data_IF_019890897474
#
_entry.id   IF_019890897474
#
_cell.length_a   1.000
_cell.length_b   1.000
_cell.length_c   1.000
_cell.angle_alpha   90.00
_cell.angle_beta   90.00
_cell.angle_gamma   90.00
#
_symmetry.space_group_name_H-M   'P 1'
#
loop_
_entity.id
_entity.type
_entity.pdbx_description
1 polymer ?
#
# COMPACT_ATOMS: atom_id res chain seq x y z
N UNK A 1 -27.14 17.60 -12.65
CA UNK A 1 -26.69 16.69 -11.59
C UNK A 1 -25.71 17.02 -10.18
N UNK A 2 -26.27 17.17 -9.41
CA UNK A 2 -25.71 17.03 -7.68
C UNK A 2 -25.08 16.21 -7.60
N UNK A 3 -24.11 15.97 -7.56
CA UNK A 3 -22.85 15.52 -6.61
C UNK A 3 -23.74 15.27 -5.07
N UNK A 4 -24.25 14.01 -4.47
CA UNK A 4 -24.99 14.67 -3.25
C UNK A 4 -24.39 14.49 -1.62
N UNK A 5 -22.79 13.78 -2.23
CA UNK A 5 -21.67 14.13 -0.72
C UNK A 5 -20.27 14.33 -1.36
N UNK A 6 -19.87 15.57 -1.60
CA UNK A 6 -18.66 15.22 -2.22
C UNK A 6 -17.38 16.29 -1.24
N UNK A 7 -16.80 15.66 -0.53
CA UNK A 7 -15.40 16.59 0.23
C UNK A 7 -13.95 16.64 -0.72
N UNK A 8 -13.72 17.78 -0.61
CA UNK A 8 -12.14 17.94 -1.09
C UNK A 8 -11.56 18.36 0.14
N UNK A 9 -10.64 17.92 -0.25
CA UNK A 9 -9.24 17.85 0.82
C UNK A 9 -8.43 18.78 -0.39
N UNK A 10 -7.81 20.12 0.20
CA UNK A 10 -7.20 20.81 -0.70
C UNK A 10 -6.28 21.44 0.66
N UNK A 11 -4.71 21.33 -0.29
CA UNK A 11 -3.67 21.90 0.46
C UNK A 11 -2.39 22.31 -0.73
N UNK A 12 -1.94 23.07 -0.65
CA UNK A 12 -1.10 23.91 -1.06
C UNK A 12 0.32 23.01 -0.90
N UNK A 13 0.91 22.47 -0.21
CA UNK A 13 1.97 21.25 -0.19
C UNK A 13 1.31 20.17 0.24
N UNK A 14 2.38 19.16 -0.18
CA UNK A 14 2.16 17.86 0.24
C UNK A 14 2.08 17.64 1.71
N UNK A 15 2.80 18.53 2.95
CA UNK A 15 2.86 18.45 4.09
C UNK A 15 1.46 18.83 4.88
N UNK A 16 0.83 19.76 4.24
CA UNK A 16 -0.48 20.35 4.98
C UNK A 16 -1.09 19.20 4.32
N UNK A 17 -1.25 18.84 2.76
CA UNK A 17 -2.16 17.51 2.14
C UNK A 17 -2.14 16.60 3.34
N UNK A 18 -1.17 16.06 3.74
CA UNK A 18 -1.14 14.27 4.19
C UNK A 18 -1.91 15.03 5.45
N UNK A 19 -1.58 16.25 6.23
CA UNK A 19 -2.31 16.97 7.58
C UNK A 19 -3.68 17.15 7.24
N UNK A 20 -4.14 17.27 6.49
CA UNK A 20 -5.67 17.71 6.15
C UNK A 20 -6.16 15.91 5.90
N UNK A 21 -5.73 14.96 5.37
CA UNK A 21 -6.59 13.48 4.87
C UNK A 21 -6.48 13.05 6.18
N UNK A 22 -4.84 12.92 7.20
CA UNK A 22 -5.15 12.38 8.91
C UNK A 22 -6.14 12.60 9.72
N UNK A 23 -6.74 14.08 9.20
CA UNK A 23 -7.43 14.67 10.22
C UNK A 23 -9.12 14.28 9.69
N UNK A 24 -9.30 13.77 8.26
CA UNK A 24 -10.88 13.17 7.86
C UNK A 24 -10.59 11.91 8.57
N UNK A 25 -9.95 11.04 8.87
CA UNK A 25 -9.48 9.76 9.33
C UNK A 25 -9.55 9.40 10.78
N UNK A 26 -9.20 10.23 11.40
CA UNK A 26 -8.77 10.81 12.90
C UNK A 26 -9.03 12.76 13.32
N UNK A 27 -10.40 12.91 12.96
CA UNK A 27 -10.76 13.91 13.35
C UNK A 27 -10.29 14.66 14.71
N UNK A 28 -10.51 13.30 15.45
CA UNK A 28 -9.71 14.18 17.08
C UNK A 28 -9.01 13.44 18.04
N UNK A 29 -8.28 13.71 18.67
CA UNK A 29 -7.52 12.50 19.47
C UNK A 29 -8.50 11.42 20.88
N UNK A 30 -9.82 12.01 20.73
CA UNK A 30 -10.37 10.79 21.79
C UNK A 30 -11.15 10.02 21.19
N UNK A 31 -10.91 9.75 19.95
CA UNK A 31 -12.16 9.12 19.01
C UNK A 31 -11.23 6.63 19.86
N UNK A 32 -12.66 6.17 19.51
CA UNK A 32 -12.50 5.14 19.76
C UNK A 32 -11.23 4.59 18.61
N UNK A 33 -11.22 4.94 17.28
CA UNK A 33 -10.41 4.43 16.75
C UNK A 33 -8.83 5.26 16.42
N UNK A 34 -8.19 5.90 17.24
CA UNK A 34 -6.84 6.73 17.26
C UNK A 34 -6.21 6.31 16.74
N UNK A 35 -4.91 6.77 16.04
CA UNK A 35 -4.20 6.01 15.36
C UNK A 35 -3.33 5.40 16.39
N UNK A 36 -2.72 4.41 16.24
CA UNK A 36 -2.06 3.49 16.84
C UNK A 36 -0.07 3.54 16.68
N UNK A 37 0.01 4.37 15.55
CA UNK A 37 1.39 5.07 15.08
C UNK A 37 1.07 6.29 14.20
N UNK A 38 2.35 6.63 13.48
CA UNK A 38 2.00 7.53 12.77
C UNK A 38 3.23 7.39 12.06
N UNK A 39 3.32 7.37 10.60
CA UNK A 39 4.04 6.94 9.78
C UNK A 39 5.23 8.30 9.83
N UNK A 40 6.28 8.59 9.48
CA UNK A 40 7.34 9.58 9.18
C UNK A 40 7.57 9.47 7.41
N UNK A 41 7.50 9.43 6.58
CA UNK A 41 8.44 9.04 5.35
C UNK A 41 9.27 10.69 4.60
N UNK A 42 10.24 10.26 3.85
CA UNK A 42 10.80 12.00 3.24
C UNK A 42 10.09 12.22 2.21
N UNK A 43 8.95 13.33 2.15
CA UNK A 43 8.33 14.03 1.29
C UNK A 43 9.31 13.80 -0.48
N UNK A 44 10.75 13.79 -0.73
CA UNK A 44 11.27 14.17 -1.70
C UNK A 44 11.48 12.45 -2.76
N UNK A 45 10.77 11.81 -1.86
CA UNK A 45 10.73 10.19 -2.75
C UNK A 45 9.89 9.37 -2.51
N UNK A 46 8.93 9.05 -3.40
CA UNK A 46 7.83 8.71 -3.37
C UNK A 46 7.27 6.94 -2.94
N UNK A 47 8.72 6.27 -2.98
CA UNK A 47 9.10 5.17 -3.06
C UNK A 47 8.85 4.61 -1.14
N UNK A 48 9.53 5.54 -0.74
CA UNK A 48 9.09 5.09 0.58
C UNK A 48 7.78 5.60 1.21
N UNK A 49 6.91 6.59 0.60
CA UNK A 49 5.17 6.49 1.06
C UNK A 49 4.75 5.59 0.35
N UNK A 50 5.38 4.70 -0.76
CA UNK A 50 4.65 3.73 -1.57
C UNK A 50 4.76 2.41 -1.19
N UNK A 51 6.04 2.01 -0.23
CA UNK A 51 6.48 1.03 0.46
C UNK A 51 5.71 1.17 2.08
N UNK A 52 5.60 2.36 2.51
CA UNK A 52 5.02 2.46 3.98
C UNK A 52 3.64 2.44 4.20
N UNK A 53 2.55 2.02 3.09
CA UNK A 53 1.12 2.41 2.66
C UNK A 53 0.75 0.94 3.09
N UNK A 54 1.50 -0.03 3.03
CA UNK A 54 0.92 -1.26 3.68
C UNK A 54 1.10 -1.26 5.28
N UNK A 55 1.24 -0.47 5.59
CA UNK A 55 1.36 0.05 7.40
C UNK A 55 0.23 0.71 7.84
N UNK A 56 -0.74 1.28 6.62
CA UNK A 56 -1.76 2.44 7.13
C UNK A 56 -3.02 1.57 7.88
N UNK A 57 -3.70 1.09 7.68
CA UNK A 57 -4.58 0.24 7.96
C UNK A 57 -4.40 -0.44 9.46
N UNK A 58 -5.62 -1.44 9.54
CA UNK A 58 -5.55 -2.74 10.66
C UNK A 58 -4.51 -3.56 10.37
N UNK A 59 -3.41 -4.21 11.08
CA UNK A 59 -3.95 -3.44 12.54
C UNK A 59 -3.44 -2.26 13.16
N UNK A 60 -2.90 -1.74 12.33
CA UNK A 60 -2.35 -0.65 13.12
C UNK A 60 -3.25 0.98 13.05
N UNK A 61 -3.45 1.26 12.14
CA UNK A 61 -4.15 2.38 11.53
C UNK A 61 -3.33 3.82 11.82
N UNK A 62 -2.16 3.82 10.75
CA UNK A 62 -1.11 4.95 11.09
C UNK A 62 -1.35 5.73 10.02
N UNK A 63 -1.36 7.37 9.74
CA UNK A 63 -1.30 7.62 8.64
C UNK A 63 -0.07 8.27 8.35
N UNK A 64 0.37 8.26 7.08
CA UNK A 64 1.55 8.59 6.94
C UNK A 64 1.30 10.30 7.04
N UNK A 65 2.32 10.41 7.42
CA UNK A 65 3.20 12.59 7.30
C UNK A 65 4.46 12.73 6.71
N UNK A 66 4.43 13.85 6.10
CA UNK A 66 5.85 13.99 5.57
C UNK A 66 6.55 14.91 6.06
N UNK A 67 7.98 14.65 6.19
CA UNK A 67 9.40 15.22 6.38
C UNK A 67 10.23 15.56 5.36
N UNK A 68 11.00 16.62 5.59
CA UNK A 68 12.42 16.77 4.22
C UNK A 68 13.81 16.60 5.54
N UNK A 69 14.48 17.64 5.31
CA UNK A 69 15.64 18.25 6.18
C UNK A 69 15.22 18.55 7.57
N UNK A 70 14.34 18.98 7.80
CA UNK A 70 13.33 19.13 9.23
C UNK A 70 12.16 18.95 9.23
N UNK A 71 11.19 18.68 10.20
CA UNK A 71 10.19 18.59 10.80
C UNK A 71 9.22 19.57 10.36
N UNK A 72 8.44 19.86 9.23
CA UNK A 72 7.41 20.90 9.23
C UNK A 72 6.83 21.02 10.24
N UNK A 73 6.27 22.85 10.44
CA UNK A 73 5.42 22.81 11.91
C UNK A 73 4.00 22.35 11.88
N UNK A 74 3.65 21.94 10.72
CA UNK A 74 2.40 21.53 10.27
C UNK A 74 2.65 20.28 11.04
N UNK A 75 3.30 19.11 10.49
CA UNK A 75 3.52 17.85 10.91
C UNK A 75 3.48 17.62 12.18
N UNK A 76 4.30 18.57 12.82
CA UNK A 76 4.69 18.31 14.32
C UNK A 76 3.61 18.61 15.01
N UNK A 77 2.41 19.80 14.76
CA UNK A 77 1.27 19.97 14.91
C UNK A 77 0.76 18.75 15.52
N UNK A 78 0.49 17.77 14.09
CA UNK A 78 -0.55 16.85 13.81
C UNK A 78 0.29 15.79 14.31
N UNK A 79 1.35 15.71 14.76
CA UNK A 79 1.83 14.27 15.85
C UNK A 79 0.98 14.54 17.40
N UNK A 80 1.09 16.30 17.54
CA UNK A 80 0.69 16.44 18.83
C UNK A 80 -0.46 16.45 19.06
N UNK A 81 -1.33 16.79 17.68
CA UNK A 81 -3.14 16.22 17.89
C UNK A 81 -3.42 14.77 17.78
N UNK A 82 -2.60 14.04 16.98
CA UNK A 82 -3.02 12.67 16.94
C UNK A 82 -2.67 11.73 18.15
N UNK A 83 -1.76 12.20 18.86
CA UNK A 83 -1.22 11.49 19.77
C UNK A 83 -1.22 9.65 19.96
N UNK A 84 -0.22 9.45 18.77
CA UNK A 84 -0.55 8.29 18.78
C UNK A 84 -0.46 6.82 19.64
N UNK A 85 -1.07 5.97 19.94
CA UNK A 85 -1.45 5.14 21.36
C UNK A 85 -0.13 3.97 21.38
N UNK A 86 0.90 3.97 20.43
CA UNK A 86 2.20 2.79 20.24
C UNK A 86 1.25 1.29 20.52
N UNK A 87 0.06 0.98 20.44
CA UNK A 87 -0.29 -0.40 20.98
C UNK A 87 0.22 -1.29 19.78
N UNK A 88 0.01 -2.27 19.36
CA UNK A 88 0.72 -3.52 19.23
C UNK A 88 1.16 -2.86 17.71
N UNK A 89 1.81 -1.61 18.30
CA UNK A 89 2.90 -1.18 17.29
C UNK A 89 4.29 -0.96 17.53
N UNK A 90 5.56 -1.33 16.80
CA UNK A 90 6.64 -1.00 16.72
C UNK A 90 7.11 0.31 17.92
N UNK A 91 6.40 1.32 17.66
CA UNK A 91 6.65 2.62 18.54
C UNK A 91 5.28 3.43 17.68
N UNK A 92 5.18 4.23 18.78
CA UNK A 92 4.28 5.76 18.14
C UNK A 92 4.67 6.44 16.80
N UNK A 93 5.92 6.31 16.53
CA UNK A 93 6.16 7.05 15.36
C UNK A 93 6.96 5.98 14.59
N UNK A 94 6.94 5.73 13.29
CA UNK A 94 7.52 4.96 12.56
C UNK A 94 8.21 5.90 11.60
N UNK A 95 9.52 5.46 11.14
CA UNK A 95 10.91 6.78 10.84
C UNK A 95 10.65 5.55 9.55
N UNK A 96 10.00 5.89 8.54
CA UNK A 96 10.30 5.03 7.15
C UNK A 96 11.42 5.59 6.21
N UNK A 97 12.33 4.83 5.79
CA UNK A 97 13.43 5.64 4.82
C UNK A 97 14.74 6.28 5.45
N UNK A 98 15.15 6.93 4.63
CA UNK A 98 16.55 8.30 5.22
C UNK A 98 15.83 9.15 6.30
N UNK A 99 15.35 8.96 7.26
CA UNK A 99 14.69 10.35 8.34
C UNK A 99 15.88 10.36 9.03
N UNK A 100 16.05 12.19 8.89
CA UNK A 100 17.14 12.75 9.76
C UNK A 100 16.99 12.69 11.28
N UNK A 101 18.76 12.29 12.16
CA UNK A 101 18.32 11.97 13.17
C UNK A 101 17.67 13.45 14.09
N UNK A 102 17.86 14.57 13.63
CA UNK A 102 17.38 15.67 14.17
C UNK A 102 15.83 15.68 13.85
N UNK A 103 15.44 14.98 13.21
CA UNK A 103 14.14 14.76 13.45
C UNK A 103 13.36 14.14 14.38
N UNK A 104 14.14 12.55 13.96
CA UNK A 104 14.11 11.87 15.15
C UNK A 104 13.72 11.81 16.79
N UNK A 105 14.92 12.97 16.93
CA UNK A 105 15.22 13.78 18.68
C UNK A 105 13.97 14.61 18.80
N UNK A 106 13.29 15.23 17.46
CA UNK A 106 11.97 16.27 17.69
C UNK A 106 11.31 15.33 17.97
N UNK A 107 11.07 14.52 17.64
CA UNK A 107 9.87 13.19 17.99
C UNK A 107 10.15 12.99 19.24
N UNK A 108 11.18 12.81 19.50
CA UNK A 108 11.58 11.79 21.35
C UNK A 108 11.55 12.87 22.31
N UNK A 109 11.83 14.48 21.86
CA UNK A 109 11.45 15.82 22.77
C UNK A 109 9.90 16.11 22.89
N UNK A 110 8.92 15.41 21.93
CA UNK A 110 7.28 15.37 21.86
C UNK A 110 7.03 14.09 23.05
N UNK A 111 8.03 13.35 23.54
CA UNK A 111 7.81 12.36 24.78
C UNK A 111 7.13 11.20 23.80
N UNK A 112 7.50 10.84 22.70
CA UNK A 112 6.82 10.02 21.52
C UNK A 112 8.20 8.85 21.61
N UNK A 113 7.50 7.81 21.40
CA UNK A 113 8.74 6.91 20.96
C UNK A 113 8.88 6.64 19.39
N UNK A 114 10.02 6.35 19.25
CA UNK A 114 10.45 6.00 17.70
C UNK A 114 11.18 4.56 17.63
N UNK A 115 10.74 4.30 15.79
CA UNK A 115 11.46 2.72 15.78
C UNK A 115 11.61 3.12 13.84
N UNK A 116 12.54 2.55 13.75
CA UNK A 116 13.01 3.32 12.34
C UNK A 116 13.13 2.02 11.33
N UNK A 117 12.48 1.96 10.53
CA UNK A 117 12.14 0.63 9.49
C UNK A 117 12.99 1.75 7.98
N UNK A 118 13.59 0.07 7.26
CA UNK A 118 14.79 0.47 6.20
C UNK A 118 15.74 1.32 6.63
N UNK A 119 16.08 1.71 5.69
CA UNK A 119 17.05 2.78 5.47
C UNK A 119 17.16 3.84 4.10
N UNK A 120 18.18 4.60 3.58
CA UNK A 120 18.18 4.83 2.38
C UNK A 120 18.10 4.26 1.18
N UNK A 121 18.28 2.87 0.92
CA UNK A 121 17.86 2.19 0.10
C UNK A 121 16.43 2.01 -0.38
N UNK A 122 15.56 2.17 -1.12
CA UNK A 122 13.93 2.00 -1.11
C UNK A 122 13.71 1.01 -1.51
N UNK A 123 14.64 -0.37 -2.20
CA UNK A 123 14.03 -1.71 -2.20
C UNK A 123 14.23 -2.21 -0.74
N UNK A 124 15.12 -2.21 -0.47
CA UNK A 124 15.85 -2.58 1.06
C UNK A 124 14.72 -1.44 2.43
N UNK A 125 14.00 -0.64 2.08
CA UNK A 125 13.07 -0.34 3.12
C UNK A 125 11.65 -1.10 2.85
N UNK A 126 11.70 -1.04 1.25
CA UNK A 126 10.14 -2.22 1.41
C UNK A 126 9.93 -3.22 1.56
N UNK A 127 11.61 -4.10 1.47
CA UNK A 127 11.90 -5.26 2.20
C UNK A 127 11.09 -5.23 3.72
N UNK A 128 12.32 -4.18 4.75
CA UNK A 128 11.83 -4.28 5.67
C UNK A 128 10.17 -3.53 6.33
N UNK A 129 9.47 -2.73 5.47
CA UNK A 129 8.36 -2.55 5.79
C UNK A 129 7.67 -4.08 5.73
N UNK A 130 7.24 -4.22 4.76
CA UNK A 130 7.26 -6.23 4.18
C UNK A 130 7.07 -6.85 5.45
N UNK A 131 8.29 -6.85 6.29
CA UNK A 131 8.75 -7.74 7.13
C UNK A 131 7.90 -6.88 8.66
N UNK A 132 8.00 -5.86 8.69
CA UNK A 132 7.21 -5.34 9.70
C UNK A 132 5.88 -5.41 9.71
N UNK A 133 5.10 -5.20 8.39
CA UNK A 133 3.83 -5.43 8.23
C UNK A 133 3.29 -7.09 8.50
N UNK A 134 4.19 -8.04 8.52
CA UNK A 134 3.54 -9.37 8.65
C UNK A 134 4.08 -9.87 9.99
N UNK A 135 5.07 -8.69 10.95
CA UNK A 135 5.05 -9.27 12.21
C UNK A 135 3.83 -8.96 12.75
N UNK A 136 3.35 -7.52 12.97
CA UNK A 136 2.40 -6.68 12.97
C UNK A 136 1.14 -7.37 13.06
N UNK A 137 0.59 -8.01 11.66
CA UNK A 137 -0.24 -9.12 11.33
C UNK A 137 -0.17 -10.33 12.19
N UNK A 138 0.90 -11.23 12.36
CA UNK A 138 1.24 -12.26 12.98
C UNK A 138 0.43 -12.20 14.79
N UNK A 139 0.89 -10.49 15.39
CA UNK A 139 0.88 -10.33 16.61
C UNK A 139 -0.73 -10.20 16.84
N UNK A 140 -0.96 -9.49 15.83
CA UNK A 140 -2.53 -9.35 15.75
C UNK A 140 -3.58 -10.17 15.45
N UNK A 141 -3.28 -11.83 15.82
CA UNK A 141 -3.85 -12.61 14.93
C UNK A 141 -4.83 -12.97 14.02
N UNK A 142 -4.34 -12.29 13.20
CA UNK A 142 -5.26 -12.09 11.99
C UNK A 142 -4.17 -12.70 10.74
N UNK A 143 -4.91 -13.32 10.24
CA UNK A 143 -4.82 -14.18 8.81
C UNK A 143 -3.84 -12.67 7.94
N UNK A 144 -2.66 -13.76 7.69
CA UNK A 144 -1.97 -12.95 6.30
C UNK A 144 -2.40 -13.39 4.78
N UNK A 145 -2.51 -11.80 3.63
CA UNK A 145 -2.62 -12.42 2.93
C UNK A 145 -1.20 -12.86 1.87
N UNK A 146 -1.26 -13.74 1.70
CA UNK A 146 -0.58 -14.55 0.98
C UNK A 146 0.06 -14.33 -0.52
N UNK A 147 0.22 -12.70 -0.78
CA UNK A 147 -0.22 -12.06 -2.25
C UNK A 147 1.31 -10.82 -1.74
N UNK A 148 1.84 -10.17 -2.83
CA UNK A 148 2.71 -9.26 -2.78
C UNK A 148 2.60 -8.67 -4.15
N UNK A 149 3.01 -6.57 -4.39
CA UNK A 149 3.03 -6.22 -5.21
C UNK A 149 4.28 -5.80 -5.37
N UNK A 150 4.73 -5.97 -6.99
CA UNK A 150 6.14 -5.29 -7.79
C UNK A 150 5.68 -4.75 -8.78
N UNK A 151 6.12 -3.18 -8.16
CA UNK A 151 5.97 -1.55 -8.92
C UNK A 151 7.30 -1.50 -9.21
N UNK A 152 7.32 -0.48 -10.33
CA UNK A 152 8.79 0.06 -10.96
C UNK A 152 9.43 1.13 -9.51
N UNK A 153 10.42 1.12 -9.46
CA UNK A 153 11.53 2.17 -8.58
C UNK A 153 11.45 3.49 -9.47
N UNK A 154 11.66 3.17 -11.04
CA UNK A 154 12.01 4.02 -11.51
C UNK A 154 10.63 5.27 -12.03
N UNK A 155 9.74 4.81 -11.97
CA UNK A 155 8.57 5.40 -12.23
C UNK A 155 7.40 4.98 -11.21
N UNK A 156 6.20 5.76 -10.98
CA UNK A 156 5.07 5.89 -10.40
C UNK A 156 3.87 5.48 -11.22
N UNK A 157 3.91 5.88 -12.21
CA UNK A 157 3.01 6.35 -13.10
C UNK A 157 1.89 5.16 -13.42
N UNK A 158 2.12 4.06 -13.52
CA UNK A 158 1.24 3.17 -13.87
C UNK A 158 1.15 2.36 -12.50
N UNK A 159 1.77 2.68 -11.55
CA UNK A 159 1.53 1.98 -10.56
C UNK A 159 0.74 2.91 -9.48
N UNK A 160 0.10 4.10 -9.73
CA UNK A 160 -0.66 4.88 -8.68
C UNK A 160 -1.67 4.28 -7.70
N UNK A 161 -2.45 3.41 -8.21
CA UNK A 161 -3.30 2.56 -7.47
C UNK A 161 -2.75 1.61 -6.52
N UNK A 162 -1.62 0.86 -6.55
CA UNK A 162 -1.01 0.39 -5.81
C UNK A 162 -1.41 0.63 -4.22
N UNK A 163 -0.18 1.78 -3.57
CA UNK A 163 -0.62 2.24 -2.36
C UNK A 163 -2.06 2.25 -1.69
N UNK A 164 -3.25 2.55 -2.52
CA UNK A 164 -4.35 2.75 -2.00
C UNK A 164 -4.80 0.73 -2.16
N UNK A 165 -4.75 0.01 -2.71
CA UNK A 165 -4.85 -1.01 -2.45
C UNK A 165 -4.39 -1.80 -1.17
N UNK A 166 -2.67 -1.33 -1.08
CA UNK A 166 -1.75 -1.42 0.00
C UNK A 166 -2.47 -1.43 1.29
N UNK A 167 -2.98 -0.14 1.12
CA UNK A 167 -3.04 0.40 2.30
C UNK A 167 -4.24 -0.41 2.85
N UNK A 168 -5.09 -0.37 1.87
CA UNK A 168 -6.40 -1.67 2.57
C UNK A 168 -6.41 -2.87 2.86
N UNK A 169 -5.36 -3.61 2.10
CA UNK A 169 -5.21 -4.94 2.29
C UNK A 169 -4.02 -5.68 3.19
N UNK A 170 -3.15 -4.65 3.40
CA UNK A 170 -1.60 -4.84 3.89
C UNK A 170 -1.13 -5.63 2.96
N UNK A 171 -1.59 -6.07 1.71
CA UNK A 171 -0.18 -6.50 0.67
C UNK A 171 1.12 -5.23 0.51
N UNK A 172 2.37 -6.21 0.59
CA UNK A 172 3.48 -5.45 0.70
C UNK A 172 3.74 -5.12 -0.77
N UNK A 173 4.07 -3.99 -1.09
CA UNK A 173 4.75 -3.61 -2.19
C UNK A 173 6.42 -3.22 -2.17
N UNK A 174 6.92 -4.40 -3.03
CA UNK A 174 8.00 -4.14 -3.21
C UNK A 174 8.82 -3.85 -4.90
N UNK A 175 10.00 -3.36 -4.84
CA UNK A 175 10.62 -2.57 -6.16
C UNK A 175 10.81 -3.37 -7.23
N UNK A 176 10.87 -3.38 -8.27
CA UNK A 176 11.80 -3.53 -9.77
C UNK A 176 12.03 -2.14 -10.38
N UNK A 177 13.44 -2.47 -11.03
CA UNK A 177 13.70 -1.69 -12.42
C UNK A 177 13.38 -2.32 -13.15
N UNK A 178 13.08 -1.65 -14.70
CA UNK A 178 13.10 -2.57 -15.80
C UNK A 178 13.01 -3.78 -15.98
N UNK A 179 14.40 -3.82 -15.82
CA UNK A 179 15.65 -4.98 -16.43
C UNK A 179 15.84 -6.19 -15.18
N UNK A 180 16.03 -5.92 -13.98
CA UNK A 180 15.72 -7.10 -13.16
C UNK A 180 15.41 -6.25 -11.68
N UNK A 181 15.30 -7.83 -10.75
CA UNK A 181 15.09 -7.20 -9.41
C UNK A 181 16.22 -6.89 -8.59
N UNK A 182 16.06 -6.07 -7.62
CA UNK A 182 16.80 -5.55 -6.59
C UNK A 182 17.09 -6.62 -5.66
N UNK A 183 18.63 -6.82 -4.85
CA UNK A 183 18.66 -7.78 -4.43
C UNK A 183 18.11 -8.20 -2.58
N UNK A 184 17.42 -6.93 -2.23
CA UNK A 184 16.23 -7.02 -1.57
C UNK A 184 15.23 -7.89 -1.63
N UNK A 185 14.60 -7.30 -2.87
CA UNK A 185 13.43 -8.00 -3.70
C UNK A 185 13.52 -9.85 -3.71
N UNK A 186 14.38 -10.04 -4.30
CA UNK A 186 14.56 -11.04 -4.41
C UNK A 186 14.97 -12.19 -3.42
N UNK A 187 15.87 -11.68 -2.22
CA UNK A 187 15.84 -12.24 -1.18
C UNK A 187 14.21 -12.16 -0.38
N UNK A 188 13.63 -10.90 -0.31
CA UNK A 188 12.20 -11.41 0.07
C UNK A 188 11.47 -12.32 -0.79
N UNK A 189 11.40 -12.27 -1.96
CA UNK A 189 10.63 -13.44 -2.53
C UNK A 189 11.01 -14.62 -2.08
N UNK A 190 12.17 -15.00 -2.14
CA UNK A 190 12.73 -16.28 -1.72
C UNK A 190 12.51 -16.81 0.00
N UNK A 191 12.34 -15.96 0.35
CA UNK A 191 11.22 -16.45 1.58
C UNK A 191 10.36 -16.64 1.60
N UNK A 192 9.08 -16.09 0.66
CA UNK A 192 7.85 -16.14 0.07
C UNK A 192 7.48 -16.70 -0.54
N UNK A 193 8.10 -17.89 -1.21
CA UNK A 193 8.31 -18.73 -2.58
C UNK A 193 6.79 -18.96 -2.52
N UNK A 194 5.83 -19.19 -2.13
CA UNK A 194 4.44 -20.08 -2.17
C UNK A 194 3.36 -18.96 -2.45
N UNK A 195 3.83 -17.18 -2.21
CA UNK A 195 2.74 -15.98 -2.25
C UNK A 195 2.91 -15.63 -3.58
N UNK A 196 1.74 -15.03 -3.95
CA UNK A 196 1.01 -14.61 -5.16
C UNK A 196 2.12 -13.97 -5.46
N UNK A 197 2.32 -13.16 -6.37
CA UNK A 197 2.96 -11.68 -7.10
C UNK A 197 2.00 -11.24 -7.89
N UNK A 198 2.18 -10.28 -8.09
CA UNK A 198 1.78 -9.17 -8.73
C UNK A 198 2.47 -8.42 -9.60
N UNK A 199 2.93 -7.89 -10.60
CA UNK A 199 3.16 -6.89 -11.44
C UNK A 199 2.14 -6.29 -11.64
N UNK A 200 2.36 -4.89 -11.15
CA UNK A 200 1.68 -3.35 -11.49
C UNK A 200 2.21 -2.38 -12.19
N UNK A 201 2.22 -3.79 -13.75
CA UNK A 201 2.68 -2.52 -14.78
C UNK A 201 2.70 -3.14 -16.15
N UNK A 202 2.90 -2.23 -16.94
CA UNK A 202 3.14 -2.55 -18.70
C UNK A 202 4.34 -3.11 -18.53
N UNK A 203 4.71 -3.77 -19.99
CA UNK A 203 5.88 -4.43 -20.11
C UNK A 203 6.88 -3.91 -20.54
N UNK A 204 6.90 -2.29 -20.76
CA UNK A 204 7.52 -1.44 -20.91
C UNK A 204 8.38 -0.76 -19.63
N UNK A 205 7.15 -0.43 -18.82
CA UNK A 205 7.99 0.07 -17.48
C UNK A 205 8.79 -1.05 -16.07
N UNK A 206 7.56 -2.78 -16.57
CA UNK A 206 8.59 -3.78 -15.84
C UNK A 206 8.79 -4.98 -16.69
N UNK A 207 10.27 -5.26 -17.08
CA UNK A 207 10.35 -5.98 -18.54
C UNK A 207 9.75 -7.69 -18.35
N UNK A 208 9.96 -8.17 -19.48
CA UNK A 208 9.77 -9.55 -19.60
C UNK A 208 10.87 -10.26 -18.65
N UNK A 209 11.95 -9.50 -18.31
CA UNK A 209 13.08 -10.24 -17.92
C UNK A 209 12.92 -10.78 -16.63
N UNK A 210 11.86 -9.30 -16.06
CA UNK A 210 11.37 -9.50 -14.32
C UNK A 210 10.37 -10.52 -14.11
N UNK A 211 9.79 -10.35 -15.07
CA UNK A 211 8.40 -11.56 -15.29
C UNK A 211 8.98 -13.33 -15.18
N UNK A 212 10.30 -13.25 -16.10
CA UNK A 212 10.55 -14.52 -16.16
C UNK A 212 11.80 -14.88 -14.79
N UNK A 213 12.12 -13.64 -13.73
CA UNK A 213 12.97 -14.10 -13.07
C UNK A 213 12.36 -14.48 -11.68
N UNK A 214 10.68 -13.66 -11.43
CA UNK A 214 10.15 -13.91 -10.09
C UNK A 214 9.42 -15.69 -10.69
N UNK A 215 8.82 -15.92 -11.94
CA UNK A 215 8.53 -17.38 -12.31
C UNK A 215 9.48 -18.53 -11.80
N UNK A 216 10.83 -17.78 -12.05
CA UNK A 216 11.58 -19.39 -11.60
C UNK A 216 12.37 -18.99 -10.47
N UNK A 217 12.29 -17.87 -9.81
CA UNK A 217 12.20 -17.69 -8.02
C UNK A 217 11.24 -18.37 -7.49
N UNK A 218 10.23 -17.85 -7.74
CA UNK A 218 8.72 -18.36 -7.09
C UNK A 218 7.87 -19.20 -7.34
N UNK A 219 6.83 -20.00 -6.54
CA UNK A 219 5.96 -21.29 -6.32
C UNK A 219 4.59 -20.50 -6.80
N UNK A 220 4.41 -19.24 -6.34
CA UNK A 220 3.32 -18.57 -6.05
C UNK A 220 2.82 -18.35 -8.09
N UNK A 221 1.67 -17.59 -7.39
CA UNK A 221 1.18 -17.43 -9.16
C UNK A 221 1.39 -16.29 -9.34
N UNK A 222 2.44 -15.76 -10.92
CA UNK A 222 2.67 -14.31 -10.94
C UNK A 222 1.41 -13.77 -11.86
N UNK A 223 0.84 -12.72 -11.74
CA UNK A 223 -0.06 -11.87 -12.95
C UNK A 223 0.32 -10.70 -12.68
N UNK A 224 0.14 -10.03 -13.94
CA UNK A 224 0.43 -8.87 -14.46
C UNK A 224 -0.97 -7.99 -14.73
N UNK A 225 -1.02 -6.47 -14.05
CA UNK A 225 -2.05 -5.89 -13.64
C UNK A 225 -1.42 -4.75 -14.96
N UNK A 226 -2.20 -4.22 -16.00
CA UNK A 226 -1.68 -3.69 -16.60
C UNK A 226 -2.74 -2.23 -16.70
N UNK A 227 -2.20 -1.30 -16.66
CA UNK A 227 -2.65 -0.16 -16.58
C UNK A 227 -2.91 0.53 -18.02
N UNK A 228 -3.95 1.01 -18.61
CA UNK A 228 -3.65 2.46 -19.43
C UNK A 228 -3.87 3.46 -18.78
N UNK A 229 -2.93 4.14 -18.94
CA UNK A 229 -2.70 5.61 -18.36
C UNK A 229 -3.94 6.04 -17.86
N UNK A 230 -5.42 6.46 -18.41
CA UNK A 230 -6.13 7.58 -18.76
C UNK A 230 -7.31 7.34 -17.62
N UNK A 231 -7.58 6.06 -17.22
CA UNK A 231 -7.94 5.89 -15.63
C UNK A 231 -7.91 5.66 -14.51
N UNK A 232 -7.80 6.05 -13.94
CA UNK A 232 -7.17 5.57 -12.49
C UNK A 232 -8.45 4.17 -11.78
N UNK A 233 -9.59 5.05 -12.07
CA UNK A 233 -10.98 4.39 -11.56
C UNK A 233 -11.14 2.86 -12.06
N UNK A 234 -10.76 2.76 -13.59
CA UNK A 234 -10.81 1.48 -14.17
C UNK A 234 -9.67 0.36 -13.33
N UNK A 235 -9.01 1.06 -13.25
CA UNK A 235 -7.46 0.87 -12.91
C UNK A 235 -7.65 -0.07 -11.23
N UNK A 236 -8.00 0.75 -10.08
CA UNK A 236 -8.10 0.39 -9.46
C UNK A 236 -9.40 -0.67 -9.14
N UNK A 237 -10.63 -0.49 -9.92
CA UNK A 237 -11.27 -1.84 -9.86
C UNK A 237 -10.64 -2.75 -10.24
N UNK A 238 -10.24 -2.34 -11.64
CA UNK A 238 -9.06 -4.06 -11.80
C UNK A 238 -8.40 -4.63 -10.96
N UNK A 239 -7.52 -3.81 -10.10
CA UNK A 239 -6.62 -4.16 -9.19
C UNK A 239 -7.63 -4.93 -8.05
N UNK A 240 -8.40 -4.43 -7.50
CA UNK A 240 -9.39 -5.07 -6.56
C UNK A 240 -10.03 -6.34 -6.97
N UNK A 241 -10.29 -6.09 -8.08
CA UNK A 241 -10.65 -7.57 -8.80
C UNK A 241 -9.89 -8.75 -8.72
N UNK A 242 -8.74 -8.34 -9.30
CA UNK A 242 -7.46 -9.29 -9.34
C UNK A 242 -7.09 -9.94 -8.52
N UNK A 243 -6.84 -9.36 -7.58
CA UNK A 243 -6.37 -9.17 -6.17
C UNK A 243 -7.00 -9.83 -5.20
N UNK A 244 -8.40 -9.14 -4.41
CA UNK A 244 -9.01 -9.89 -3.64
C UNK A 244 -10.44 -11.03 -4.12
N UNK A 245 -10.49 -11.11 -5.69
CA UNK A 245 -10.97 -12.30 -6.16
C UNK A 245 -10.54 -13.44 -6.62
N UNK A 246 -9.37 -13.16 -6.93
CA UNK A 246 -8.42 -14.07 -7.33
C UNK A 246 -8.93 -14.46 -8.84
N UNK A 247 -9.55 -13.84 -9.53
CA UNK A 247 -10.52 -13.31 -11.07
C UNK A 247 -9.17 -13.42 -11.86
N UNK A 248 -8.89 -14.50 -12.62
CA UNK A 248 -7.73 -13.97 -13.99
C UNK A 248 -8.66 -13.43 -15.15
N UNK A 249 -8.78 -13.12 -15.90
CA UNK A 249 -9.24 -13.01 -17.54
C UNK A 249 -10.44 -11.50 -16.99
N UNK A 250 -10.89 -11.05 -15.98
CA UNK A 250 -11.39 -9.66 -15.77
C UNK A 250 -10.72 -8.62 -16.43
N UNK A 251 -11.71 -8.04 -17.59
CA UNK A 251 -11.13 -6.95 -17.80
C UNK A 251 -12.30 -5.91 -17.55
N UNK A 252 -11.96 -4.31 -17.10
CA UNK A 252 -12.64 -3.37 -16.78
C UNK A 252 -12.47 -2.40 -17.59
N UNK A 253 -13.64 -2.25 -18.35
CA UNK A 253 -13.50 -0.89 -19.35
C UNK A 253 -14.11 0.27 -18.98
N UNK A 254 -13.80 1.74 -18.60
CA UNK A 254 -14.53 2.64 -18.64
C UNK A 254 -15.32 2.59 -20.14
N UNK A 255 -16.85 3.22 -20.46
CA UNK A 255 -17.70 3.43 -21.68
C UNK A 255 -18.24 4.24 -21.09
N UNK A 256 -17.87 5.89 -21.69
CA UNK A 256 -18.19 7.31 -21.29
C UNK A 256 -18.04 7.29 -19.81
N UNK A 257 -18.65 8.90 -19.58
CA UNK A 257 -17.83 9.80 -18.26
C UNK A 257 -18.03 8.54 -17.26
N UNK A 258 -19.33 7.83 -16.94
CA UNK A 258 -19.59 7.44 -15.59
C UNK A 258 -19.93 5.78 -15.72
N UNK A 259 -19.95 4.78 -16.72
CA UNK A 259 -19.75 3.32 -17.27
C UNK A 259 -18.63 2.80 -16.83
N UNK A 260 -18.72 2.00 -16.07
CA UNK A 260 -17.60 0.80 -16.15
C UNK A 260 -18.59 -0.54 -16.52
N UNK A 261 -17.85 -0.93 -17.75
CA UNK A 261 -18.02 -2.54 -18.47
C UNK A 261 -17.21 -3.09 -17.84
N UNK A 262 -17.43 -4.94 -17.24
CA UNK A 262 -16.73 -5.84 -17.07
C UNK A 262 -16.58 -6.58 -18.00
N UNK A 263 -15.44 -7.02 -18.44
CA UNK A 263 -15.90 -7.89 -19.48
C UNK A 263 -14.86 -9.64 -19.34
N UNK A 264 -15.57 -10.39 -19.17
CA UNK A 264 -15.13 -11.51 -18.76
C UNK A 264 -14.32 -12.41 -19.81
N UNK A 265 -13.17 -13.00 -19.89
CA UNK A 265 -13.18 -14.49 -20.76
C UNK A 265 -13.83 -15.52 -19.63
N UNK A 266 -13.98 -16.18 -21.05
CA UNK A 266 -14.56 -17.40 -20.49
C UNK A 266 -13.81 -18.60 -19.01
N UNK A 267 -12.73 -18.57 -18.79
CA UNK A 267 -12.08 -18.85 -17.23
C UNK A 267 -11.95 -18.09 -16.14
N UNK A 268 -12.72 -16.47 -16.38
CA UNK A 268 -13.51 -15.79 -15.45
C UNK A 268 -14.40 -15.46 -15.38
N UNK A 269 -15.40 -16.13 -16.02
CA UNK A 269 -17.15 -16.28 -15.85
C UNK A 269 -16.69 -17.66 -14.75
N UNK A 270 -16.33 -18.83 -15.44
CA UNK A 270 -16.48 -20.18 -14.60
C UNK A 270 -15.74 -19.49 -12.88
N UNK A 271 -14.74 -18.52 -12.64
CA UNK A 271 -14.43 -18.66 -11.26
C UNK A 271 -15.78 -17.65 -10.95
N UNK A 272 -16.29 -16.57 -11.38
CA UNK A 272 -17.45 -15.97 -10.77
C UNK A 272 -18.54 -17.14 -10.20
N UNK A 273 -18.44 -17.85 -10.93
CA UNK A 273 -19.79 -18.74 -10.98
C UNK A 273 -19.73 -19.24 -9.80
N UNK A 274 -17.98 -20.12 -9.49
CA UNK A 274 -17.85 -20.66 -8.29
C UNK A 274 -17.82 -19.63 -7.01
N UNK A 275 -17.61 -18.31 -7.03
CA UNK A 275 -17.36 -17.46 -6.21
C UNK A 275 -19.18 -17.38 -5.78
N UNK A 276 -19.96 -16.74 -6.60
CA UNK A 276 -21.36 -16.84 -6.20
C UNK A 276 -21.69 -17.97 -5.96
N UNK A 277 -21.37 -19.08 -6.20
CA UNK A 277 -21.51 -20.56 -5.42
C UNK A 277 -21.49 -20.88 -4.05
N UNK A 278 -20.19 -20.36 -3.97
CA UNK A 278 -19.59 -20.47 -2.60
C UNK A 278 -20.07 -19.04 -1.00
N UNK A 279 -20.29 -18.14 -2.09
CA UNK A 279 -21.08 -17.51 -0.88
C UNK A 279 -22.53 -17.56 -0.93
N UNK A 280 -23.53 -18.57 -1.89
CA UNK A 280 -24.72 -18.62 -1.28
C UNK A 280 -25.36 -19.86 -0.60
N UNK A 281 -23.96 -20.52 -0.57
CA UNK A 281 -23.72 -22.12 0.41
C UNK A 281 -23.86 -21.45 1.75
N UNK A 282 -22.55 -20.57 1.70
CA UNK A 282 -22.40 -20.11 3.18
C UNK A 282 -23.16 -19.22 3.87
N UNK A 283 -24.25 -18.32 2.95
CA UNK A 283 -25.49 -17.89 3.55
C UNK A 283 -26.58 -18.62 4.06
N UNK A 284 -26.86 -19.69 3.39
CA UNK A 284 -27.78 -21.38 3.30
C UNK A 284 -27.12 -21.58 4.81
N UNK A 285 -26.07 -22.41 5.47
CA UNK A 285 -25.52 -22.42 6.22
C UNK A 285 -25.31 -21.79 7.81
N UNK A 286 -26.04 -20.35 7.56
CA UNK A 286 -26.64 -19.24 8.32
C UNK A 286 -27.86 -19.02 9.23
#
# INVERSE_FOLDING_TARGET
MYTIDTTRVYADDPFSLAVHTSQIGFPDRNVPWKPKAVILCPAHDFRFAFAATGLIHHPMGAPILFVERFMPAVTRQELVRLVPSGEQSPAQVLLVGPIPEQVERDVQRLGMTTARIGNQDPAYTAYAVADVREEITRMANMPLDKSYMIVSEETFSEALPAPGYAAHSGTPILFTTRQGLPAATVEWIKRHLDWNGYLIGSRHTIGERVETEISELSQGKLNRIKGRIRSNSVYISQLITTLRLGLDGIAIRKEGEMRLRLFLSTTGITRLQELFFRTLESTLQR
#
